data_IF_173345805873
#
_entry.id   IF_173345805873
#
_cell.length_a   1.000
_cell.length_b   1.000
_cell.length_c   1.000
_cell.angle_alpha   90.00
_cell.angle_beta   90.00
_cell.angle_gamma   90.00
#
_symmetry.space_group_name_H-M   'P 1'
#
loop_
_entity.id
_entity.type
_entity.pdbx_description
1 polymer ?
#
# COMPACT_ATOMS: atom_id res chain seq x y z
N UNK A 1 -10.61 -20.19 -4.43
CA UNK A 1 -12.00 -20.56 -5.12
C UNK A 1 -12.37 -19.07 -5.97
N UNK A 2 -13.06 -19.20 -6.74
CA UNK A 2 -13.70 -17.95 -7.55
C UNK A 2 -15.18 -18.00 -7.31
N UNK A 3 -15.81 -17.27 -7.11
CA UNK A 3 -17.02 -16.89 -7.27
C UNK A 3 -18.06 -17.48 -8.22
N UNK A 4 -19.20 -18.59 -7.68
CA UNK A 4 -20.25 -19.31 -9.01
C UNK A 4 -21.33 -17.20 -9.49
N UNK A 5 -21.32 -18.40 -10.55
CA UNK A 5 -21.91 -16.92 -11.81
C UNK A 5 -23.57 -16.25 -10.72
N UNK A 6 -23.58 -17.43 -9.96
CA UNK A 6 -25.36 -16.92 -9.43
C UNK A 6 -24.92 -16.34 -8.51
N UNK A 7 -23.66 -16.35 -7.04
CA UNK A 7 -23.03 -15.56 -6.25
C UNK A 7 -22.17 -14.28 -6.94
N UNK A 8 -21.65 -14.14 -8.22
CA UNK A 8 -21.49 -13.10 -8.96
C UNK A 8 -22.59 -12.04 -9.00
N UNK A 9 -23.87 -12.86 -9.64
CA UNK A 9 -25.08 -11.88 -9.71
C UNK A 9 -25.76 -11.30 -8.64
N UNK A 10 -26.11 -11.91 -7.66
CA UNK A 10 -26.16 -11.12 -6.61
C UNK A 10 -25.70 -10.76 -5.72
N UNK A 11 -24.43 -10.79 -5.76
CA UNK A 11 -23.82 -9.49 -5.27
C UNK A 11 -23.24 -8.36 -5.92
N UNK A 12 -23.63 -8.32 -7.55
CA UNK A 12 -23.87 -7.08 -8.36
C UNK A 12 -25.31 -6.58 -8.44
N UNK A 13 -26.26 -7.05 -8.22
CA UNK A 13 -27.43 -6.52 -8.30
C UNK A 13 -27.95 -6.16 -6.66
N UNK A 14 -27.07 -6.37 -5.53
CA UNK A 14 -27.19 -5.40 -4.23
C UNK A 14 -26.05 -4.66 -4.03
N UNK A 15 -24.80 -4.54 -4.14
CA UNK A 15 -24.04 -3.85 -4.37
C UNK A 15 -23.52 -2.81 -5.64
N UNK A 16 -24.57 -2.74 -6.60
CA UNK A 16 -24.20 -1.82 -7.91
C UNK A 16 -23.10 -1.76 -8.54
N UNK A 17 -22.06 -2.54 -7.76
CA UNK A 17 -20.88 -2.50 -8.54
C UNK A 17 -20.41 -4.39 -8.75
N UNK A 18 -19.55 -4.59 -9.09
CA UNK A 18 -18.56 -5.77 -9.79
C UNK A 18 -18.07 -6.27 -8.76
N UNK A 19 -17.59 -7.53 -8.09
CA UNK A 19 -16.57 -7.87 -6.69
C UNK A 19 -15.15 -7.38 -7.29
N UNK A 20 -14.68 -7.41 -8.82
CA UNK A 20 -13.67 -7.15 -9.33
C UNK A 20 -13.61 -5.57 -9.04
N UNK A 21 -14.41 -4.46 -9.00
CA UNK A 21 -14.15 -2.81 -8.65
C UNK A 21 -14.28 -2.62 -7.63
N UNK A 22 -14.90 -3.45 -6.60
CA UNK A 22 -14.50 -3.91 -4.66
C UNK A 22 -13.34 -4.23 -4.38
N UNK A 23 -12.68 -5.06 -5.06
CA UNK A 23 -11.00 -5.31 -4.36
C UNK A 23 -10.04 -4.91 -4.98
N UNK A 24 -10.60 -4.22 -6.07
CA UNK A 24 -9.58 -2.74 -6.55
C UNK A 24 -9.48 -1.92 -5.69
N UNK A 25 -10.56 -1.56 -5.34
CA UNK A 25 -10.92 -0.07 -4.18
C UNK A 25 -10.22 -0.69 -2.93
N UNK A 26 -10.39 -1.33 -2.35
CA UNK A 26 -9.83 -1.91 -1.19
C UNK A 26 -8.24 -2.01 -1.53
N UNK A 27 -7.45 -2.94 -2.43
CA UNK A 27 -5.89 -3.07 -2.92
C UNK A 27 -5.80 -1.25 -2.83
N UNK A 28 -6.27 -0.64 -3.78
CA UNK A 28 -5.79 0.80 -4.15
C UNK A 28 -5.47 1.65 -2.78
N UNK A 29 -6.90 1.43 -1.83
CA UNK A 29 -6.68 2.65 -0.66
C UNK A 29 -5.29 2.04 0.71
N UNK A 30 -5.25 0.74 0.73
CA UNK A 30 -4.39 -0.12 1.21
C UNK A 30 -2.64 0.72 0.47
N UNK A 31 -2.37 0.97 -0.85
CA UNK A 31 -1.43 1.20 -1.07
C UNK A 31 -1.60 2.54 -1.15
N UNK A 32 -2.58 3.55 -1.24
CA UNK A 32 -2.19 5.10 -0.67
C UNK A 32 -2.18 4.88 0.73
N UNK A 33 -2.46 4.39 1.33
CA UNK A 33 -2.14 4.86 2.92
C UNK A 33 -0.41 4.50 3.22
N UNK A 34 -0.38 2.95 2.38
CA UNK A 34 1.21 2.58 2.35
C UNK A 34 2.23 3.95 2.34
N UNK A 35 1.94 4.33 0.58
CA UNK A 35 2.32 5.38 0.44
C UNK A 35 2.73 6.96 1.22
N UNK A 36 1.32 7.15 1.46
CA UNK A 36 1.40 8.36 2.80
C UNK A 36 2.21 8.30 3.88
N UNK A 37 2.19 7.22 4.73
CA UNK A 37 3.03 6.89 5.59
C UNK A 37 4.59 6.34 5.25
N UNK A 38 5.00 5.64 3.94
CA UNK A 38 6.23 6.08 3.70
C UNK A 38 7.00 7.89 3.24
N UNK A 39 6.24 8.26 2.57
CA UNK A 39 6.17 9.83 2.54
C UNK A 39 6.24 10.62 3.92
N UNK A 40 5.45 10.35 5.02
CA UNK A 40 5.82 10.91 6.29
C UNK A 40 6.76 10.10 7.03
N UNK A 41 7.19 9.00 6.99
CA UNK A 41 8.41 8.34 7.92
C UNK A 41 9.69 9.27 6.77
N UNK A 42 9.85 9.28 5.43
CA UNK A 42 10.79 9.70 4.78
C UNK A 42 11.21 11.10 4.89
N UNK A 43 10.01 12.10 5.16
CA UNK A 43 9.76 13.29 5.55
C UNK A 43 10.41 13.38 7.00
N UNK A 44 10.17 13.04 7.90
CA UNK A 44 10.63 12.89 9.59
C UNK A 44 12.10 12.28 9.64
N UNK A 45 12.27 11.29 8.82
CA UNK A 45 13.96 11.11 8.82
C UNK A 45 14.28 12.29 7.88
N UNK A 46 14.12 12.78 7.36
CA UNK A 46 14.95 13.64 6.40
C UNK A 46 15.13 15.39 7.46
N UNK A 47 13.90 15.45 7.93
CA UNK A 47 14.07 16.45 8.82
C UNK A 47 15.18 16.16 10.13
N UNK A 48 15.11 15.26 10.46
CA UNK A 48 16.18 14.33 11.76
C UNK A 48 17.56 14.34 10.85
N UNK A 49 17.77 14.14 9.56
CA UNK A 49 18.97 14.22 9.51
C UNK A 49 19.33 15.67 9.31
N UNK A 50 18.37 16.48 8.79
CA UNK A 50 19.27 17.87 8.49
C UNK A 50 19.20 18.54 9.76
N UNK A 51 18.75 18.28 10.75
CA UNK A 51 19.12 18.68 11.97
C UNK A 51 19.72 18.15 12.87
N UNK A 52 20.93 17.07 12.37
CA UNK A 52 22.19 16.72 12.83
C UNK A 52 21.60 15.66 13.75
N UNK A 53 20.28 15.40 14.11
CA UNK A 53 19.86 14.43 14.98
C UNK A 53 20.12 12.71 14.53
N UNK A 54 20.68 12.51 13.17
CA UNK A 54 20.49 11.41 12.37
C UNK A 54 21.44 11.23 11.33
N UNK A 55 22.26 10.19 11.17
CA UNK A 55 23.50 10.09 10.74
C UNK A 55 22.58 9.59 8.83
N UNK A 56 23.67 9.80 8.35
CA UNK A 56 23.30 9.47 6.64
C UNK A 56 22.88 7.66 6.39
N UNK A 57 23.88 6.80 7.46
CA UNK A 57 23.49 5.51 7.20
C UNK A 57 22.16 5.28 7.89
N UNK A 58 21.63 5.81 8.90
CA UNK A 58 20.41 5.25 9.42
C UNK A 58 19.21 5.59 8.49
N UNK A 59 19.35 6.77 8.00
CA UNK A 59 18.40 7.52 6.94
C UNK A 59 18.46 6.56 5.57
N UNK A 60 19.50 6.57 4.96
CA UNK A 60 19.12 5.44 3.81
C UNK A 60 19.27 3.85 3.87
N UNK A 61 19.43 3.49 5.16
CA UNK A 61 19.13 2.09 5.42
C UNK A 61 17.43 2.12 5.77
N UNK A 62 16.78 3.17 6.22
CA UNK A 62 15.62 3.30 6.51
C UNK A 62 14.47 3.57 5.53
N UNK A 63 15.58 4.09 4.74
CA UNK A 63 14.68 4.57 3.25
C UNK A 63 14.82 2.83 2.14
N UNK A 64 15.97 2.48 2.56
CA UNK A 64 16.03 1.05 2.04
C UNK A 64 14.75 0.05 2.30
N UNK A 65 14.67 0.03 3.59
CA UNK A 65 13.82 -0.75 4.55
C UNK A 65 12.22 -0.21 3.85
N UNK A 66 11.79 0.94 3.85
CA UNK A 66 10.79 1.62 3.36
C UNK A 66 10.39 1.14 1.74
N UNK A 67 11.21 1.05 0.96
CA UNK A 67 11.45 0.44 -0.43
C UNK A 67 11.16 -1.21 -0.43
N UNK A 68 11.73 -1.71 0.47
CA UNK A 68 11.69 -3.65 0.07
C UNK A 68 10.27 -3.82 0.71
N UNK A 69 9.84 -2.92 1.81
CA UNK A 69 8.48 -2.87 2.12
C UNK A 69 7.18 -2.71 1.41
N UNK A 70 7.60 -1.41 0.10
CA UNK A 70 6.79 -1.31 -1.16
C UNK A 70 6.66 -2.49 -1.74
N UNK A 71 7.89 -2.86 -2.25
CA UNK A 71 8.30 -3.55 -3.08
C UNK A 71 7.18 -5.54 -2.84
N UNK A 72 7.42 -5.76 -1.62
CA UNK A 72 7.06 -6.74 -0.78
C UNK A 72 4.85 -6.79 -1.20
N UNK A 73 4.83 -5.61 -0.90
CA UNK A 73 3.44 -4.90 -0.87
C UNK A 73 2.61 -5.64 -1.73
N UNK A 74 3.59 -4.23 -2.95
CA UNK A 74 3.52 -4.68 -4.67
C UNK A 74 3.33 -5.80 -5.01
N UNK A 75 4.22 -6.64 -4.75
CA UNK A 75 4.16 -8.33 -5.06
C UNK A 75 2.67 -9.05 -4.85
N UNK A 76 2.61 -8.99 -3.51
CA UNK A 76 1.05 -9.44 -3.10
C UNK A 76 -0.29 -8.98 -3.43
N UNK A 77 0.34 -7.38 -3.31
CA UNK A 77 -1.53 -7.22 -4.43
C UNK A 77 -1.52 -7.54 -6.20
N UNK A 78 -0.45 -7.50 -6.41
CA UNK A 78 -0.72 -8.19 -8.39
C UNK A 78 -0.57 -9.49 -8.07
N UNK A 79 -0.18 -10.57 -7.63
CA UNK A 79 -0.41 -11.86 -7.61
C UNK A 79 -1.74 -12.24 -7.22
#
# INVERSE_FOLDING_TARGET
MSMSDAQLSAFSAVAGFTPQLSSALWRSSVLVLALLWCTWALWTGYRGWAAGNLNFGALGGSTLRLALALIVLMFFMLS
#
